data_IF_190792052069
#
_entry.id   IF_190792052069
#
_cell.length_a   1.000
_cell.length_b   1.000
_cell.length_c   1.000
_cell.angle_alpha   90.00
_cell.angle_beta   90.00
_cell.angle_gamma   90.00
#
_symmetry.space_group_name_H-M   'P 1'
#
loop_
_entity.id
_entity.type
_entity.pdbx_description
1 polymer ?
#
# COMPACT_ATOMS: atom_id res chain seq x y z
N UNK A 1 -13.99 10.72 23.85
CA UNK A 1 -13.92 11.42 22.72
C UNK A 1 -12.47 10.13 22.14
N UNK A 2 -11.40 10.30 22.32
CA UNK A 2 -10.77 9.15 21.77
C UNK A 2 -10.58 8.01 21.11
N UNK A 3 -11.73 7.11 22.22
CA UNK A 3 -12.08 5.88 21.96
C UNK A 3 -12.85 6.19 20.59
N UNK A 4 -13.62 6.68 20.33
CA UNK A 4 -14.60 6.74 19.49
C UNK A 4 -13.88 7.13 18.20
N UNK A 5 -12.48 8.32 17.90
CA UNK A 5 -11.58 8.16 16.87
C UNK A 5 -11.18 6.83 16.48
N UNK A 6 -10.54 6.13 17.20
CA UNK A 6 -10.28 4.97 17.19
C UNK A 6 -11.17 3.49 16.47
N UNK A 7 -12.68 3.74 16.94
CA UNK A 7 -13.72 3.12 16.49
C UNK A 7 -13.85 3.54 14.85
N UNK A 8 -13.86 4.87 14.76
CA UNK A 8 -13.84 5.13 13.62
C UNK A 8 -12.60 5.07 12.51
N UNK A 9 -11.58 5.41 12.69
CA UNK A 9 -10.29 5.03 12.00
C UNK A 9 -10.12 3.33 11.98
N UNK A 10 -10.54 2.47 12.85
CA UNK A 10 -10.65 1.28 12.74
C UNK A 10 -11.59 0.75 11.58
N UNK A 11 -13.05 1.22 11.72
CA UNK A 11 -14.46 1.20 10.57
C UNK A 11 -13.61 1.49 8.93
N UNK A 12 -13.14 2.47 8.54
CA UNK A 12 -12.17 3.13 7.54
C UNK A 12 -11.08 2.24 7.24
N UNK A 13 -10.05 1.93 8.36
CA UNK A 13 -9.61 0.27 7.72
C UNK A 13 -10.03 -0.71 7.80
N UNK A 14 -10.71 -0.99 7.59
CA UNK A 14 -11.67 -2.23 7.41
C UNK A 14 -12.41 -2.38 6.21
N UNK A 15 -13.38 -1.25 5.85
CA UNK A 15 -13.85 -0.62 4.76
C UNK A 15 -12.83 -0.53 3.51
N UNK A 16 -11.73 0.12 3.62
CA UNK A 16 -10.59 0.03 2.41
C UNK A 16 -9.92 -1.91 2.89
N UNK A 17 -9.86 -2.37 3.71
CA UNK A 17 -9.55 -3.69 3.25
C UNK A 17 -10.32 -4.41 2.81
N UNK A 18 -11.75 -4.79 3.38
CA UNK A 18 -12.64 -5.26 2.46
C UNK A 18 -12.60 -5.10 1.22
N UNK A 19 -12.74 -3.34 0.61
CA UNK A 19 -12.91 -2.99 -0.54
C UNK A 19 -11.33 -3.39 -1.52
N UNK A 20 -10.55 -3.31 -1.22
CA UNK A 20 -9.13 -3.86 -1.77
C UNK A 20 -9.23 -5.94 -1.79
N UNK A 21 -9.70 -6.57 -0.74
CA UNK A 21 -9.67 -7.66 -1.38
C UNK A 21 -10.18 -8.18 -2.77
N UNK A 22 -10.95 -7.31 -3.00
CA UNK A 22 -11.60 -7.77 -3.88
C UNK A 22 -10.72 -7.62 -5.40
N UNK A 23 -9.53 -7.15 -5.26
CA UNK A 23 -8.53 -7.15 -6.22
C UNK A 23 -7.65 -8.59 -6.04
N UNK A 24 -7.44 -8.79 -4.64
CA UNK A 24 -6.86 -9.66 -4.29
C UNK A 24 -7.22 -10.99 -4.68
N UNK A 25 -8.56 -11.09 -4.32
CA UNK A 25 -9.37 -12.23 -4.31
C UNK A 25 -9.03 -12.92 -6.50
N UNK A 26 -8.50 -11.50 -7.18
CA UNK A 26 -8.75 -12.00 -9.20
C UNK A 26 -7.39 -12.92 -9.34
N UNK A 27 -6.66 -12.78 -8.08
CA UNK A 27 -5.40 -14.09 -8.00
C UNK A 27 -5.74 -15.21 -7.47
N UNK A 28 -6.34 -15.63 -7.21
CA UNK A 28 -7.28 -16.94 -6.73
C UNK A 28 -8.32 -17.70 -7.65
N UNK A 29 -9.18 -16.64 -8.18
CA UNK A 29 -10.50 -17.50 -9.07
C UNK A 29 -9.62 -18.81 -9.46
N UNK A 30 -8.63 -19.21 -10.25
CA UNK A 30 -8.37 -20.26 -11.17
C UNK A 30 -7.43 -20.89 -9.98
N UNK A 31 -7.14 -21.00 -8.81
CA UNK A 31 -6.15 -21.87 -8.29
C UNK A 31 -6.91 -22.52 -7.34
N UNK A 32 -6.54 -23.52 -6.66
CA UNK A 32 -6.84 -24.58 -5.62
C UNK A 32 -7.73 -24.42 -4.88
N UNK A 33 -8.64 -24.87 -4.12
CA UNK A 33 -9.11 -24.17 -3.04
C UNK A 33 -8.52 -24.13 -1.32
N UNK A 34 -7.17 -24.89 -1.31
CA UNK A 34 -6.75 -24.68 -0.52
C UNK A 34 -5.66 -23.72 -0.73
N UNK A 35 -5.05 -22.60 -1.98
CA UNK A 35 -4.78 -21.90 -1.77
C UNK A 35 -5.56 -20.44 -1.70
N UNK A 36 -6.91 -20.80 -2.36
CA UNK A 36 -8.16 -19.97 -2.19
C UNK A 36 -8.41 -19.28 -0.36
N UNK A 37 -8.16 -20.75 0.26
CA UNK A 37 -8.62 -20.69 1.59
C UNK A 37 -7.10 -19.42 2.61
N UNK A 38 -6.13 -20.07 1.99
CA UNK A 38 -5.01 -19.92 2.41
C UNK A 38 -4.83 -18.32 2.47
N UNK A 39 -4.80 -17.75 1.16
CA UNK A 39 -5.00 -16.11 1.00
C UNK A 39 -6.08 -15.51 1.84
N UNK A 40 -7.33 -16.03 1.42
CA UNK A 40 -7.98 -15.60 2.19
C UNK A 40 -7.75 -15.42 3.78
N UNK A 41 -7.23 -16.62 4.53
CA UNK A 41 -7.31 -15.97 5.86
C UNK A 41 -5.57 -15.60 6.27
N UNK A 42 -4.37 -15.51 5.55
CA UNK A 42 -3.57 -14.88 5.59
C UNK A 42 -4.06 -13.43 5.87
N UNK A 43 -4.57 -12.83 4.17
CA UNK A 43 -5.17 -11.58 4.02
C UNK A 43 -5.82 -10.80 5.80
N UNK A 44 -6.90 -11.83 6.02
CA UNK A 44 -8.14 -11.67 6.46
C UNK A 44 -7.45 -10.92 8.17
N UNK A 45 -6.32 -12.52 8.36
CA UNK A 45 -5.38 -12.66 9.87
C UNK A 45 -4.39 -11.05 9.63
N UNK A 46 -3.94 -11.12 8.47
CA UNK A 46 -3.25 -10.06 8.50
C UNK A 46 -3.83 -8.06 9.18
N UNK A 47 -5.22 -8.28 8.35
CA UNK A 47 -6.18 -7.20 8.72
C UNK A 47 -7.12 -7.19 9.81
N UNK A 48 -6.81 -8.24 10.65
CA UNK A 48 -7.41 -8.16 11.85
C UNK A 48 -5.99 -8.00 13.25
N UNK A 49 -5.04 -8.28 12.91
CA UNK A 49 -4.07 -8.14 13.60
C UNK A 49 -3.29 -6.57 13.41
N UNK A 50 -3.81 -5.72 12.32
CA UNK A 50 -3.41 -4.71 12.38
C UNK A 50 -4.77 -3.61 13.51
N UNK A 51 -5.96 -4.18 13.00
CA UNK A 51 -6.96 -3.72 13.96
C UNK A 51 -6.91 -3.56 15.11
N UNK A 52 -6.60 -5.06 15.55
CA UNK A 52 -5.78 -5.52 16.93
C UNK A 52 -4.96 -4.30 17.68
N UNK A 53 -3.79 -3.96 16.74
CA UNK A 53 -2.69 -3.28 16.99
C UNK A 53 -3.73 -1.22 17.57
N UNK A 54 -4.78 -1.26 16.74
CA UNK A 54 -5.04 0.15 16.64
C UNK A 54 -6.28 0.16 18.13
N UNK A 55 -6.21 -1.09 18.27
CA UNK A 55 -6.96 -1.15 19.92
C UNK A 55 -5.66 -1.19 20.92
N UNK A 56 -5.42 -1.81 20.58
CA UNK A 56 -3.92 -1.72 21.40
C UNK A 56 -3.33 -0.47 21.95
N UNK A 57 -3.02 0.55 20.69
CA UNK A 57 -2.72 1.84 20.91
C UNK A 57 -3.90 2.60 21.54
N UNK A 58 -5.20 2.46 21.36
CA UNK A 58 -6.24 3.16 21.74
C UNK A 58 -6.92 3.11 23.56
N UNK A 59 -5.72 2.11 24.18
CA UNK A 59 -5.82 1.95 24.97
C UNK A 59 -5.55 2.95 25.96
N UNK A 60 -4.09 3.02 25.56
CA UNK A 60 -2.63 3.99 26.20
C UNK A 60 -3.46 5.39 25.95
N UNK A 61 -4.09 5.78 25.11
CA UNK A 61 -5.04 7.29 24.67
C UNK A 61 -6.10 7.63 26.11
N UNK A 62 -6.92 6.25 26.38
CA UNK A 62 -7.74 5.96 26.73
C UNK A 62 -7.13 6.23 28.60
N UNK A 63 -6.33 5.73 28.60
CA UNK A 63 -5.20 5.62 29.83
C UNK A 63 -4.39 6.90 30.29
N UNK A 64 -4.27 7.68 29.64
CA UNK A 64 -3.36 9.05 29.36
C UNK A 64 -2.77 8.74 29.47
N UNK A 65 -1.93 7.51 29.33
CA UNK A 65 -0.69 7.17 29.34
C UNK A 65 0.32 7.39 28.00
N UNK A 66 1.90 7.24 27.79
CA UNK A 66 2.40 6.92 26.56
C UNK A 66 2.28 5.66 26.14
N UNK A 67 2.09 5.48 24.32
CA UNK A 67 2.42 4.51 24.27
C UNK A 67 3.94 3.47 24.22
N UNK A 68 4.70 2.59 23.93
CA UNK A 68 5.68 2.33 24.02
C UNK A 68 6.40 3.32 22.79
N UNK A 69 7.64 3.48 23.23
CA UNK A 69 8.46 4.45 22.05
C UNK A 69 8.49 3.18 20.42
N UNK A 70 8.31 1.93 21.13
CA UNK A 70 8.47 0.84 19.79
C UNK A 70 7.18 1.12 19.04
N UNK A 71 6.26 0.96 19.98
CA UNK A 71 4.85 1.06 19.61
C UNK A 71 4.97 1.95 18.78
N UNK A 72 4.79 3.37 18.89
CA UNK A 72 5.13 4.76 18.36
C UNK A 72 5.20 4.85 16.74
N UNK A 73 6.46 4.40 16.74
CA UNK A 73 7.46 4.41 15.54
C UNK A 73 6.79 3.05 15.08
N UNK A 74 6.92 1.86 15.08
CA UNK A 74 7.05 0.78 14.20
C UNK A 74 5.39 0.44 13.42
N UNK A 75 4.57 0.73 14.81
CA UNK A 75 3.59 -0.54 14.79
C UNK A 75 2.50 0.86 14.65
N UNK A 76 2.87 1.79 14.50
CA UNK A 76 2.14 3.10 13.83
C UNK A 76 2.69 3.29 12.66
N UNK A 77 4.10 3.13 12.04
CA UNK A 77 4.55 3.38 10.96
C UNK A 77 4.06 2.28 10.02
N UNK A 78 3.80 1.05 10.65
CA UNK A 78 2.98 -0.50 10.02
C UNK A 78 2.25 -0.31 9.55
N UNK A 79 1.48 0.23 10.10
CA UNK A 79 -0.40 0.50 10.04
C UNK A 79 -0.47 1.49 8.70
N UNK A 80 0.61 2.36 9.34
CA UNK A 80 0.20 3.77 8.34
C UNK A 80 0.38 2.97 7.07
N UNK A 81 1.73 2.68 6.59
CA UNK A 81 2.43 1.75 5.42
C UNK A 81 1.28 0.89 4.63
N UNK A 82 1.10 0.21 5.32
CA UNK A 82 -0.17 -0.75 5.36
C UNK A 82 -1.55 0.19 4.52
N UNK A 83 -1.73 1.09 5.01
CA UNK A 83 -3.25 1.74 5.10
C UNK A 83 -2.88 2.74 3.67
N UNK A 84 -1.93 3.10 3.87
CA UNK A 84 -1.94 4.11 2.41
C UNK A 84 -1.32 3.56 1.27
N UNK A 85 -0.77 2.27 1.46
CA UNK A 85 -0.49 0.86 0.13
C UNK A 85 -2.01 1.19 -0.45
N UNK A 86 -2.97 0.09 0.82
CA UNK A 86 -4.16 -0.30 0.22
C UNK A 86 -5.11 0.85 -0.23
N UNK A 87 -5.16 2.45 0.34
CA UNK A 87 -5.73 2.82 -0.23
C UNK A 87 -5.20 3.33 -1.48
N UNK A 88 -3.77 3.68 -2.07
CA UNK A 88 -3.87 4.00 -3.05
C UNK A 88 -3.89 2.89 -4.36
N UNK A 89 -4.07 1.72 -3.64
CA UNK A 89 -4.15 0.07 -4.71
C UNK A 89 -6.10 0.40 -5.13
N UNK A 90 -6.92 0.72 -4.33
CA UNK A 90 -8.27 0.90 -4.04
C UNK A 90 -8.09 1.97 -4.81
N UNK A 91 -7.98 3.07 -5.35
CA UNK A 91 -8.33 3.89 -6.00
C UNK A 91 -8.35 3.40 -7.23
N UNK A 92 -7.48 2.43 -8.25
CA UNK A 92 -7.61 1.66 -9.22
C UNK A 92 -9.37 0.70 -9.34
N UNK A 93 -9.82 0.05 -8.17
CA UNK A 93 -10.85 -0.44 -8.03
C UNK A 93 -12.23 0.33 -7.99
N UNK A 94 -11.88 1.94 -7.38
CA UNK A 94 -13.13 2.82 -7.59
C UNK A 94 -13.20 3.20 -8.75
N UNK A 95 -11.95 3.04 -9.52
CA UNK A 95 -12.26 3.47 -10.98
C UNK A 95 -12.94 2.93 -11.91
N UNK A 96 -13.06 1.47 -11.83
CA UNK A 96 -13.59 -0.05 -12.46
C UNK A 96 -15.16 0.30 -11.76
N UNK A 97 -15.18 0.40 -10.62
CA UNK A 97 -16.45 0.43 -10.16
C UNK A 97 -17.66 1.96 -10.82
N UNK A 98 -16.70 2.71 -11.06
CA UNK A 98 -17.40 3.95 -11.19
C UNK A 98 -17.48 3.61 -12.82
N UNK A 99 -16.79 3.04 -13.71
CA UNK A 99 -16.95 3.12 -15.11
C UNK A 99 -17.91 2.12 -15.41
N UNK A 100 -17.97 0.97 -14.36
CA UNK A 100 -19.45 0.21 -14.73
C UNK A 100 -20.88 0.45 -13.67
N UNK A 101 -20.38 1.67 -12.80
CA UNK A 101 -21.82 1.96 -12.85
C UNK A 101 -21.93 3.26 -14.09
N UNK A 102 -21.32 3.61 -14.50
CA UNK A 102 -21.79 4.95 -15.54
C UNK A 102 -21.99 4.30 -16.88
N UNK A 103 -21.71 2.87 -17.31
CA UNK A 103 -22.28 1.89 -18.41
C UNK A 103 -23.97 1.42 -17.53
N UNK A 104 -24.01 1.20 -17.31
CA UNK A 104 -25.12 0.53 -15.79
C UNK A 104 -26.05 1.92 -16.16
N UNK A 105 -25.98 2.72 -15.80
CA UNK A 105 -26.77 3.82 -16.11
C UNK A 105 -27.37 4.18 -17.39
N UNK A 106 -26.09 4.36 -18.50
CA UNK A 106 -26.45 4.66 -19.65
C UNK A 106 -27.36 3.18 -20.62
N UNK A 107 -27.30 2.04 -20.07
CA UNK A 107 -28.05 1.31 -20.41
C UNK A 107 -29.19 1.68 -20.02
N UNK A 108 -29.30 1.50 -18.85
CA UNK A 108 -31.21 1.92 -18.04
C UNK A 108 -31.85 3.12 -18.74
N UNK A 109 -30.78 4.12 -18.80
CA UNK A 109 -31.33 5.33 -20.39
C UNK A 109 -31.71 4.78 -21.55
N UNK A 110 -31.23 4.13 -22.07
CA UNK A 110 -31.22 3.69 -23.37
C UNK A 110 -31.85 2.24 -23.25
N UNK A 111 -32.37 1.74 -22.54
CA UNK A 111 -33.51 0.67 -22.30
C UNK A 111 -34.72 0.92 -22.46
N UNK A 112 -35.43 2.20 -22.40
CA UNK A 112 -36.45 2.35 -22.92
C UNK A 112 -36.58 2.87 -24.49
N UNK A 113 -35.88 3.10 -24.78
CA UNK A 113 -35.84 2.80 -26.97
C UNK A 113 -36.24 1.36 -27.30
N UNK A 114 -35.39 0.42 -26.34
CA UNK A 114 -35.26 -0.70 -26.92
C UNK A 114 -36.68 -1.70 -26.63
N UNK A 115 -37.58 -1.36 -26.72
CA UNK A 115 -38.77 -2.26 -26.83
C UNK A 115 -39.12 -2.84 -28.22
N UNK A 116 -38.42 -2.18 -29.11
CA UNK A 116 -38.42 -2.80 -30.71
C UNK A 116 -37.06 -2.90 -31.20
N UNK A 117 -36.16 -4.33 -31.28
CA UNK A 117 -35.32 -4.05 -31.97
C UNK A 117 -34.36 -5.60 -31.45
N UNK A 118 -35.31 -6.74 -31.64
CA UNK A 118 -34.58 -7.88 -32.33
C UNK A 118 -33.39 -8.66 -32.26
N UNK A 119 -32.99 -9.00 -31.28
CA UNK A 119 -32.59 -10.52 -31.51
C UNK A 119 -31.29 -10.67 -32.34
N UNK A 120 -30.41 -10.05 -32.84
CA UNK A 120 -29.86 -10.20 -34.02
C UNK A 120 -27.94 -9.79 -34.19
N UNK A 121 -27.75 -9.47 -32.88
CA UNK A 121 -26.47 -9.10 -32.04
C UNK A 121 -26.00 -10.27 -31.04
N UNK A 122 -26.09 -11.41 -31.34
CA UNK A 122 -25.77 -12.70 -30.42
C UNK A 122 -24.80 -13.49 -31.39
N UNK A 123 -24.18 -12.90 -32.97
CA UNK A 123 -23.45 -13.90 -33.18
C UNK A 123 -22.01 -13.40 -33.58
N UNK A 124 -21.33 -12.07 -33.13
CA UNK A 124 -20.13 -11.85 -32.70
C UNK A 124 -19.26 -11.77 -31.87
N UNK A 125 -19.55 -13.02 -31.03
CA UNK A 125 -18.32 -12.80 -29.95
C UNK A 125 -17.32 -14.06 -30.21
N UNK A 126 -16.65 -13.53 -31.50
CA UNK A 126 -15.46 -14.03 -31.95
C UNK A 126 -14.06 -14.35 -30.95
N UNK A 127 -14.21 -15.62 -30.45
CA UNK A 127 -12.78 -16.14 -29.94
C UNK A 127 -11.82 -15.21 -29.71
N UNK A 128 -11.89 -14.13 -28.26
CA UNK A 128 -10.38 -13.20 -28.17
C UNK A 128 -9.97 -14.42 -26.79
N UNK A 129 -9.04 -15.57 -27.42
CA UNK A 129 -7.82 -15.76 -26.66
C UNK A 129 -6.85 -15.24 -25.97
N UNK A 130 -6.66 -15.48 -25.51
CA UNK A 130 -5.30 -14.85 -24.23
C UNK A 130 -5.56 -13.07 -24.64
N UNK A 131 -6.57 -12.38 -24.42
CA UNK A 131 -6.78 -10.61 -23.90
C UNK A 131 -7.02 -10.85 -22.75
N UNK A 132 -6.05 -9.92 -21.85
CA UNK A 132 -6.96 -9.81 -20.41
C UNK A 132 -7.51 -8.70 -20.50
N UNK A 133 -8.95 -9.07 -19.64
CA UNK A 133 -10.03 -8.08 -19.26
C UNK A 133 -9.81 -6.69 -18.87
N UNK A 134 -10.37 -6.07 -19.44
CA UNK A 134 -10.19 -4.39 -18.35
C UNK A 134 -10.60 -4.75 -17.30
N UNK A 135 -11.15 -5.19 -16.41
CA UNK A 135 -11.47 -5.37 -15.35
C UNK A 135 -10.53 -5.94 -14.69
N UNK A 136 -10.25 -7.22 -15.22
CA UNK A 136 -8.90 -8.01 -14.77
C UNK A 136 -7.31 -7.10 -14.49
N UNK A 137 -7.33 -6.04 -15.35
CA UNK A 137 -6.17 -5.16 -15.84
C UNK A 137 -6.65 -4.23 -14.71
N UNK A 138 -7.20 -3.50 -14.05
CA UNK A 138 -7.52 -3.00 -13.37
C UNK A 138 -7.45 -3.40 -11.73
N UNK A 139 -7.58 -4.54 -11.72
CA UNK A 139 -7.74 -5.28 -10.56
C UNK A 139 -6.12 -5.64 -10.49
N UNK A 140 -5.56 -6.60 -11.09
CA UNK A 140 -3.87 -6.55 -10.99
C UNK A 140 -3.38 -4.98 -11.10
N UNK A 141 -3.55 -3.94 -11.65
CA UNK A 141 -2.82 -3.02 -11.23
C UNK A 141 -3.08 -2.08 -9.70
N UNK A 142 -4.08 -2.65 -8.98
CA UNK A 142 -4.84 -2.28 -8.07
C UNK A 142 -3.48 -3.02 -6.99
N UNK A 143 -3.51 -4.14 -6.95
CA UNK A 143 -2.51 -4.84 -6.31
C UNK A 143 -1.09 -4.40 -6.44
N UNK A 144 -0.66 -4.27 -7.67
CA UNK A 144 0.99 -3.85 -7.63
C UNK A 144 1.26 -2.63 -7.13
N UNK A 145 0.03 -1.45 -7.75
CA UNK A 145 0.04 0.23 -6.99
C UNK A 145 0.42 -0.14 -5.49
N UNK A 146 -0.19 -1.06 -4.82
CA UNK A 146 -0.21 -1.18 -3.25
C UNK A 146 1.02 -2.23 -3.30
N UNK A 147 1.09 -2.59 -3.53
CA UNK A 147 3.30 -3.41 -3.66
C UNK A 147 4.39 -2.06 -3.51
N UNK A 148 3.99 -1.98 -4.50
CA UNK A 148 5.30 -0.93 -4.59
C UNK A 148 5.58 0.09 -3.45
N UNK A 149 4.16 0.98 -2.76
CA UNK A 149 4.40 2.05 -1.89
C UNK A 149 4.93 1.00 -0.60
N UNK A 150 4.40 0.32 0.08
CA UNK A 150 4.71 -1.04 0.41
C UNK A 150 6.06 -1.78 0.82
N UNK A 151 6.11 -2.04 0.03
CA UNK A 151 7.73 -2.40 0.07
C UNK A 151 8.50 -1.37 0.07
N UNK A 152 8.46 -0.02 -0.67
CA UNK A 152 9.79 0.94 -0.43
C UNK A 152 9.76 1.19 0.79
N UNK A 153 8.51 1.22 1.25
CA UNK A 153 8.38 2.26 2.70
C UNK A 153 9.34 1.61 3.77
N UNK A 154 8.42 0.11 3.14
CA UNK A 154 9.08 -1.43 4.58
C UNK A 154 10.27 -1.33 4.14
N UNK A 155 11.20 -1.21 3.33
CA UNK A 155 12.51 -1.09 2.33
C UNK A 155 12.88 0.17 3.62
N UNK A 156 12.54 1.55 3.88
CA UNK A 156 13.06 2.41 4.19
C UNK A 156 12.89 2.00 5.98
N UNK A 157 12.14 1.73 6.21
CA UNK A 157 12.44 1.34 7.79
C UNK A 157 13.12 0.31 8.22
N UNK A 158 13.34 -1.01 7.59
CA UNK A 158 14.36 -1.76 7.50
C UNK A 158 15.32 -1.82 7.07
N UNK A 159 15.65 -0.89 6.28
CA UNK A 159 17.33 -0.69 5.97
C UNK A 159 17.91 0.38 6.04
N UNK A 160 16.82 1.82 5.98
CA UNK A 160 17.45 2.94 6.02
C UNK A 160 18.21 3.64 6.94
N UNK A 161 17.38 3.11 8.21
CA UNK A 161 17.33 4.11 9.40
C UNK A 161 18.98 4.12 9.90
N UNK A 162 20.04 2.81 9.81
CA UNK A 162 21.09 2.81 10.09
C UNK A 162 22.31 2.76 8.88
N UNK A 163 21.77 3.13 8.01
CA UNK A 163 22.82 2.90 6.11
C UNK A 163 23.67 4.00 6.25
N UNK A 164 24.58 4.45 7.09
CA UNK A 164 25.44 5.21 7.00
C UNK A 164 26.27 5.24 5.57
N UNK A 165 26.88 5.68 5.18
CA UNK A 165 27.50 5.67 3.45
C UNK A 165 29.01 6.48 3.54
N UNK A 166 29.72 5.52 3.36
CA UNK A 166 31.40 5.89 3.22
C UNK A 166 31.48 6.50 1.67
N UNK A 167 31.69 7.66 1.18
CA UNK A 167 31.71 7.85 -0.55
C UNK A 167 33.21 8.55 -0.51
N UNK A 168 34.12 7.50 -1.04
CA UNK A 168 35.34 8.04 -1.52
C UNK A 168 35.61 8.67 -3.10
N UNK A 169 36.13 10.08 -2.82
CA UNK A 169 36.44 10.95 -4.11
C UNK A 169 37.38 11.40 -4.34
N UNK A 170 38.05 11.12 -5.42
CA UNK A 170 39.31 12.45 -5.33
C UNK A 170 38.37 13.55 -6.13
N UNK A 171 38.68 14.50 -5.45
CA UNK A 171 38.51 15.96 -5.51
C UNK A 171 39.37 16.71 -6.29
N UNK A 172 39.50 16.86 -8.00
CA UNK A 172 40.79 17.94 -8.23
C UNK A 172 40.96 19.17 -8.10
N UNK A 173 41.30 19.93 -7.57
CA UNK A 173 41.67 21.43 -6.87
C UNK A 173 42.73 21.84 -7.89
N UNK A 174 41.94 22.90 -8.82
CA UNK A 174 43.26 24.07 -9.48
C UNK A 174 44.05 24.93 -8.62
N UNK A 175 45.37 24.74 -8.72
CA UNK A 175 46.25 25.22 -8.10
C UNK A 175 46.82 25.20 -6.66
N UNK A 176 46.18 23.44 -6.32
CA UNK A 176 46.33 22.64 -4.89
C UNK A 176 48.06 22.79 -4.47
N UNK A 177 48.59 23.60 -3.87
CA UNK A 177 50.08 23.30 -2.91
C UNK A 177 50.34 22.30 -3.16
N UNK A 178 52.12 21.96 -3.18
CA UNK A 178 52.39 20.57 -3.61
C UNK A 178 52.42 19.90 -1.96
N UNK A 179 52.92 20.61 -0.53
CA UNK A 179 52.67 20.45 0.52
C UNK A 179 51.08 19.77 1.03
N UNK A 180 50.38 20.01 -0.07
CA UNK A 180 49.20 19.57 0.40
C UNK A 180 48.47 18.01 -1.02
N UNK A 181 49.08 17.85 -1.35
CA UNK A 181 49.22 16.82 -2.45
C UNK A 181 49.28 15.24 -1.52
N UNK A 182 48.37 14.46 -1.77
CA UNK A 182 48.72 12.92 -0.92
C UNK A 182 47.37 13.34 0.51
N UNK A 183 47.30 14.50 0.60
CA UNK A 183 46.36 14.69 2.21
C UNK A 183 44.99 14.06 1.70
N UNK A 184 44.01 13.67 2.54
CA UNK A 184 42.94 13.04 2.80
C UNK A 184 41.99 13.84 3.47
N UNK A 185 40.91 14.56 2.90
CA UNK A 185 40.10 14.92 3.73
C UNK A 185 39.10 14.08 4.20
N UNK A 186 38.20 14.33 5.79
CA UNK A 186 37.20 13.51 5.41
C UNK A 186 36.35 14.61 6.07
N UNK A 187 35.31 14.86 5.14
CA UNK A 187 33.83 15.27 5.57
C UNK A 187 32.94 14.51 6.35
N UNK A 188 32.16 14.51 7.36
CA UNK A 188 31.03 14.37 7.69
C UNK A 188 29.85 15.40 7.53
N UNK A 189 28.91 14.86 7.51
CA UNK A 189 27.75 15.54 7.00
C UNK A 189 26.54 15.06 7.51
N UNK A 190 25.70 15.42 8.31
CA UNK A 190 24.27 15.28 8.90
C UNK A 190 24.30 14.45 9.16
N UNK A 191 25.23 13.46 9.93
CA UNK A 191 25.11 12.57 10.71
C UNK A 191 24.30 12.74 12.00
N UNK A 192 22.56 12.04 11.38
CA UNK A 192 21.65 11.93 12.51
C UNK A 192 21.91 10.53 13.65
N UNK A 193 23.17 10.52 14.21
CA UNK A 193 23.24 9.76 15.17
C UNK A 193 21.93 9.37 16.15
N UNK A 194 20.90 9.09 16.46
CA UNK A 194 20.19 8.36 17.35
C UNK A 194 19.29 7.67 16.53
N UNK A 195 18.94 6.41 17.68
CA UNK A 195 17.73 5.59 17.64
C UNK A 195 16.44 5.87 17.88
N UNK A 196 15.49 6.17 16.96
CA UNK A 196 13.95 6.16 17.50
C UNK A 196 13.75 5.73 18.51
N UNK A 197 14.19 4.67 19.08
CA UNK A 197 13.84 3.94 19.85
C UNK A 197 14.62 3.93 21.71
N UNK A 198 16.00 4.94 21.40
CA UNK A 198 16.64 5.01 22.18
C UNK A 198 17.52 6.55 22.29
N UNK A 199 17.72 7.00 23.64
CA UNK A 199 18.56 7.94 23.87
C UNK A 199 20.10 7.54 23.61
N UNK A 200 20.30 6.54 23.53
CA UNK A 200 21.92 5.67 23.87
C UNK A 200 22.26 5.68 22.43
N UNK A 201 23.29 6.36 22.28
CA UNK A 201 24.27 6.07 21.12
C UNK A 201 24.33 4.57 20.52
#
# INVERSE_FOLDING_TARGET
MYFYAFLILALIFFIIDWYFYRAVKIYTIRKSEKFKKTIKYTYWGFSALSIAFLFYASYFYLAKEEPPKFARIYIFGFLFIQFISKLLGSLWIMVHDASTFFEYILKQIKKQDKEKLTADELNNSGKSQNKISRKEFLKKAAVITAFIPFSSLMYGVLRTAFNFKVKKKNVPLRNLPDTLKGLKIVQISDIHTGSFISDEP
#
